data_IF_374812567208
#
_entry.id   IF_374812567208
#
_cell.length_a   1.000
_cell.length_b   1.000
_cell.length_c   1.000
_cell.angle_alpha   90.00
_cell.angle_beta   90.00
_cell.angle_gamma   90.00
#
_symmetry.space_group_name_H-M   'P 1'
#
loop_
_entity.id
_entity.type
_entity.pdbx_description
1 polymer ?
#
# COMPACT_ATOMS: atom_id res chain seq x y z
N UNK A 1 28.32 -10.13 -11.08
CA UNK A 1 27.01 -11.21 -11.03
C UNK A 1 25.69 -10.31 -10.45
N UNK A 2 25.90 -9.36 -9.06
CA UNK A 2 25.06 -8.73 -8.63
C UNK A 2 23.94 -7.72 -9.01
N UNK A 3 24.69 -6.82 -10.18
CA UNK A 3 23.96 -6.23 -10.71
C UNK A 3 23.02 -6.25 -11.31
N UNK A 4 22.94 -7.14 -12.25
CA UNK A 4 22.20 -7.83 -13.50
C UNK A 4 21.05 -8.64 -12.75
N UNK A 5 21.12 -8.94 -11.72
CA UNK A 5 20.28 -9.56 -10.60
C UNK A 5 19.36 -8.74 -10.37
N UNK A 6 19.77 -7.41 -9.89
CA UNK A 6 19.24 -6.67 -9.05
C UNK A 6 18.17 -5.72 -9.93
N UNK A 7 18.94 -5.54 -11.23
CA UNK A 7 18.14 -5.06 -12.27
C UNK A 7 16.83 -5.68 -13.16
N UNK A 8 16.75 -7.03 -12.53
CA UNK A 8 15.91 -7.97 -13.18
C UNK A 8 14.78 -7.58 -11.85
N UNK A 9 15.13 -7.93 -10.63
CA UNK A 9 14.18 -8.11 -9.14
C UNK A 9 13.28 -6.88 -9.70
N UNK A 10 14.35 -5.89 -10.00
CA UNK A 10 13.02 -4.67 -9.88
C UNK A 10 12.17 -4.34 -10.92
N UNK A 11 12.90 -4.63 -12.08
CA UNK A 11 12.03 -4.95 -13.53
C UNK A 11 10.89 -5.67 -13.29
N UNK A 12 11.39 -6.91 -12.83
CA UNK A 12 9.94 -7.83 -12.30
C UNK A 12 8.86 -7.66 -10.97
N UNK A 13 9.55 -6.79 -10.06
CA UNK A 13 8.57 -6.01 -9.12
C UNK A 13 7.23 -4.90 -9.64
N UNK A 14 8.36 -4.03 -10.62
CA UNK A 14 7.73 -3.13 -11.01
C UNK A 14 6.41 -3.61 -11.81
N UNK A 15 6.40 -4.42 -12.69
CA UNK A 15 5.77 -5.31 -13.29
C UNK A 15 4.52 -5.84 -13.05
N UNK A 16 5.29 -6.63 -11.54
CA UNK A 16 3.70 -6.96 -10.62
C UNK A 16 3.16 -6.08 -10.26
N UNK A 17 3.72 -4.42 -10.17
CA UNK A 17 2.89 -3.63 -9.54
C UNK A 17 2.13 -3.10 -10.47
N UNK A 18 2.15 -2.98 -11.62
CA UNK A 18 1.72 -2.35 -12.66
C UNK A 18 0.38 -3.75 -12.92
N UNK A 19 0.20 -4.67 -12.86
CA UNK A 19 -0.56 -5.85 -12.88
C UNK A 19 -1.37 -5.26 -12.02
N UNK A 20 -1.12 -5.66 -10.53
CA UNK A 20 -1.95 -5.77 -9.22
C UNK A 20 -2.72 -4.10 -9.28
N UNK A 21 -2.19 -2.91 -9.96
CA UNK A 21 -2.98 -1.63 -9.80
C UNK A 21 -3.87 -1.64 -10.99
N UNK A 22 -3.48 -2.86 -11.94
CA UNK A 22 -4.69 -2.97 -13.06
C UNK A 22 -5.79 -3.32 -13.24
N UNK A 23 -5.52 -4.75 -12.74
CA UNK A 23 -6.49 -6.13 -12.20
C UNK A 23 -6.41 -5.74 -11.39
N UNK A 24 -6.40 -5.22 -10.23
CA UNK A 24 -6.76 -5.22 -8.69
C UNK A 24 -7.17 -3.92 -8.47
N UNK A 25 -7.56 -2.84 -8.74
CA UNK A 25 -7.97 -1.42 -8.16
C UNK A 25 -8.72 -1.56 -6.90
N UNK A 26 -9.65 -2.54 -6.32
CA UNK A 26 -10.21 -2.55 -5.50
C UNK A 26 -8.89 -2.92 -4.49
N UNK A 27 -7.95 -3.43 -4.45
CA UNK A 27 -7.38 -3.44 -3.28
C UNK A 27 -6.30 -2.10 -2.54
N UNK A 28 -6.88 -1.38 -3.52
CA UNK A 28 -6.13 0.22 -2.77
C UNK A 28 -7.07 0.99 -2.96
N UNK A 29 -8.11 0.93 -3.69
CA UNK A 29 -9.11 1.95 -3.95
C UNK A 29 -9.87 2.14 -2.67
N UNK A 30 -9.91 1.36 -1.30
CA UNK A 30 -10.62 1.42 -0.53
C UNK A 30 -9.76 2.61 0.67
N UNK A 31 -8.17 2.24 0.22
CA UNK A 31 -7.62 3.11 1.18
C UNK A 31 -7.46 4.77 1.50
N UNK A 32 -7.77 4.84 2.63
CA UNK A 32 -8.25 6.72 2.95
C UNK A 32 -9.93 6.87 2.64
N UNK A 33 -10.48 5.85 2.26
CA UNK A 33 -11.80 5.95 2.32
C UNK A 33 -12.74 5.39 3.46
N UNK A 34 -12.20 4.61 4.35
CA UNK A 34 -12.99 4.21 5.49
C UNK A 34 -13.06 5.69 6.66
N UNK A 35 -14.09 4.89 7.52
CA UNK A 35 -15.06 5.90 8.36
C UNK A 35 -13.68 6.48 9.33
N UNK A 36 -13.60 7.85 9.42
CA UNK A 36 -12.86 8.14 10.08
C UNK A 36 -11.19 8.47 9.55
N UNK A 37 -11.64 8.36 8.15
CA UNK A 37 -10.31 8.84 7.61
C UNK A 37 -10.94 10.33 6.42
N UNK A 38 -10.01 11.55 6.88
CA UNK A 38 -10.58 13.03 6.82
C UNK A 38 -10.17 12.97 5.43
N UNK A 39 -11.02 13.45 4.27
CA UNK A 39 -10.39 14.04 3.03
C UNK A 39 -11.21 15.05 2.64
N UNK A 40 -10.45 16.06 2.21
CA UNK A 40 -11.09 17.24 2.69
C UNK A 40 -10.25 17.99 0.72
N UNK A 41 -11.61 18.04 -0.12
CA UNK A 41 -11.53 18.59 -1.01
C UNK A 41 -11.52 20.41 -1.09
N UNK A 42 -10.60 21.20 -1.62
CA UNK A 42 -10.73 22.31 -1.82
C UNK A 42 -10.36 22.89 -3.28
N UNK A 43 -10.64 23.64 -4.02
CA UNK A 43 -10.67 23.94 -5.19
C UNK A 43 -8.78 24.09 -5.67
N UNK A 44 -8.03 23.92 -5.26
CA UNK A 44 -6.87 24.10 -5.17
C UNK A 44 -5.76 23.25 -4.53
N UNK A 45 -6.69 22.37 -3.68
CA UNK A 45 -6.00 21.06 -3.63
C UNK A 45 -6.82 19.82 -2.57
N UNK A 46 -6.38 18.57 -2.34
CA UNK A 46 -6.75 17.99 -1.67
C UNK A 46 -5.68 17.32 -0.30
N UNK A 47 -6.41 17.59 1.26
CA UNK A 47 -5.79 16.95 2.43
C UNK A 47 -6.61 15.95 2.73
N UNK A 48 -5.76 14.81 3.02
CA UNK A 48 -5.97 13.49 3.03
C UNK A 48 -4.81 13.24 3.96
N UNK A 49 -5.87 12.49 5.32
CA UNK A 49 -5.52 12.30 6.51
C UNK A 49 -6.05 10.76 6.64
N UNK A 50 -5.37 9.85 5.98
CA UNK A 50 -5.91 8.12 6.68
C UNK A 50 -5.29 7.73 8.23
N UNK A 51 -6.09 8.25 8.87
CA UNK A 51 -6.02 7.98 10.26
C UNK A 51 -6.62 6.26 10.64
N UNK A 52 -7.74 6.15 10.31
CA UNK A 52 -8.12 4.66 10.04
C UNK A 52 -7.50 3.37 9.18
N UNK A 53 -7.01 4.16 8.45
CA UNK A 53 -6.25 3.31 7.26
C UNK A 53 -5.16 3.29 7.68
N UNK A 54 -4.61 3.85 8.07
CA UNK A 54 -2.67 3.62 8.76
C UNK A 54 -3.15 2.74 10.00
N UNK A 55 -3.96 3.05 11.16
CA UNK A 55 -4.20 2.27 11.94
C UNK A 55 -4.31 1.17 11.42
N UNK A 56 -5.42 0.59 10.88
CA UNK A 56 -5.59 -1.01 10.56
C UNK A 56 -4.19 -1.60 9.79
N UNK A 57 -3.42 -0.93 8.92
CA UNK A 57 -2.08 -1.00 7.85
C UNK A 57 -1.28 -1.59 9.31
N UNK A 58 -1.23 -0.33 10.15
CA UNK A 58 0.13 -0.70 11.01
C UNK A 58 -0.68 -2.41 12.22
N UNK A 59 -1.67 -2.63 12.36
CA UNK A 59 -2.21 -3.72 13.06
C UNK A 59 -1.73 -4.76 12.24
N UNK A 60 -2.34 -4.70 10.64
CA UNK A 60 -2.56 -5.90 10.09
C UNK A 60 -0.20 -6.21 9.90
N UNK A 61 0.42 -4.93 9.73
CA UNK A 61 1.34 -5.73 9.21
C UNK A 61 2.36 -5.68 11.05
N UNK A 62 1.61 -5.38 12.00
CA UNK A 62 2.02 -5.91 13.04
C UNK A 62 1.44 -7.46 13.29
N UNK A 63 0.48 -7.57 12.79
CA UNK A 63 0.34 -9.27 13.32
C UNK A 63 0.81 -10.25 12.41
N UNK A 64 0.67 -9.73 10.65
CA UNK A 64 1.76 -10.55 9.93
C UNK A 64 3.22 -10.66 10.43
N UNK A 65 4.15 -9.82 10.91
CA UNK A 65 5.23 -9.69 11.60
C UNK A 65 5.29 -10.97 12.74
N UNK A 66 4.01 -10.59 13.86
CA UNK A 66 4.03 -11.54 14.66
C UNK A 66 4.01 -13.13 14.05
N UNK A 67 3.49 -13.09 13.36
CA UNK A 67 2.92 -14.78 12.78
C UNK A 67 3.93 -15.18 11.95
N UNK A 68 5.06 -14.47 11.52
CA UNK A 68 6.12 -14.94 10.23
C UNK A 68 7.07 -14.73 10.99
N UNK A 69 6.99 -14.17 11.99
CA UNK A 69 8.67 -14.04 12.46
C UNK A 69 9.08 -14.22 14.00
N UNK A 70 7.67 -14.43 14.54
CA UNK A 70 8.26 -15.07 16.09
C UNK A 70 7.83 -16.31 15.79
N UNK A 71 8.83 -17.04 15.95
CA UNK A 71 8.38 -18.80 16.29
C UNK A 71 7.62 -19.10 17.62
#
# INVERSE_FOLDING_TARGET
MMFGQIVIKIGLAVVLLELLISYAPWLISWFGKLPGDVRIEDKNGIVFIPITSMLIASILLTVLVNIFFRK
#
